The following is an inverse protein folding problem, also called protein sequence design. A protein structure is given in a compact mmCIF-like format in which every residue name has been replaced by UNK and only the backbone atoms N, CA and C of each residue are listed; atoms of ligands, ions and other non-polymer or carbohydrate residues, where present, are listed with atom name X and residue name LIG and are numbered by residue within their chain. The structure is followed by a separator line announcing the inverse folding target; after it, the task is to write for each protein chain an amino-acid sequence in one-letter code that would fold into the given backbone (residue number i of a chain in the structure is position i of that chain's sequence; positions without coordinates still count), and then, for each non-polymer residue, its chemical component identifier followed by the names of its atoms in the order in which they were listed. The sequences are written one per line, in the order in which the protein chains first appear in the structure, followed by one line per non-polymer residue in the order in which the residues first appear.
data_IF_014496746899
#
_entry.id   IF_014496746899
#
_cell.length_a   1.000
_cell.length_b   1.000
_cell.length_c   1.000
_cell.angle_alpha   90.00
_cell.angle_beta   90.00
_cell.angle_gamma   90.00
#
_symmetry.space_group_name_H-M   'P 1'
#
loop_
_entity.id
_entity.type
_entity.pdbx_description
1 polymer ?
#
# COMPACT_ATOMS: atom_id res chain seq x y z
N UNK A 1 42.39 -6.28 4.06
CA UNK A 1 41.53 -5.51 5.45
C UNK A 1 40.43 -5.99 4.81
N UNK A 2 39.66 -6.99 6.02
CA UNK A 2 38.71 -7.31 6.33
C UNK A 2 37.69 -6.13 6.94
N UNK A 3 36.68 -6.18 5.77
CA UNK A 3 35.79 -4.49 6.52
C UNK A 3 34.95 -5.39 7.71
N UNK A 4 33.92 -4.59 8.45
CA UNK A 4 33.84 -5.02 9.78
C UNK A 4 32.65 -5.59 8.92
N UNK A 5 32.66 -7.04 9.96
CA UNK A 5 31.47 -8.09 9.14
C UNK A 5 30.14 -7.76 10.06
N UNK A 6 29.22 -6.70 10.00
CA UNK A 6 27.94 -6.33 10.31
C UNK A 6 27.04 -7.77 11.02
N UNK A 7 26.88 -8.01 12.39
CA UNK A 7 26.66 -8.76 12.71
C UNK A 7 24.93 -8.96 12.61
N UNK A 8 23.85 -9.80 12.46
CA UNK A 8 22.68 -9.72 12.08
C UNK A 8 21.58 -8.82 12.81
N UNK A 9 21.21 -8.15 11.45
CA UNK A 9 19.85 -7.18 11.84
C UNK A 9 19.04 -8.12 12.79
N UNK A 10 18.78 -6.76 14.32
CA UNK A 10 17.63 -7.32 14.80
C UNK A 10 16.67 -6.46 15.07
N UNK A 11 15.46 -6.83 14.46
CA UNK A 11 13.86 -5.77 14.47
C UNK A 11 13.29 -5.87 15.70
N UNK A 12 13.34 -5.46 16.66
CA UNK A 12 12.94 -5.17 17.85
C UNK A 12 10.91 -4.82 17.65
N UNK A 13 10.61 -3.95 16.32
CA UNK A 13 9.24 -3.49 16.50
C UNK A 13 8.81 -4.93 15.44
N UNK A 14 8.74 -5.92 15.71
CA UNK A 14 8.43 -7.31 16.07
C UNK A 14 8.18 -8.13 16.78
N UNK A 15 8.78 -7.70 18.18
CA UNK A 15 8.75 -8.00 18.96
C UNK A 15 7.98 -7.58 20.11
N UNK A 16 7.10 -9.12 21.10
CA UNK A 16 6.35 -8.34 22.00
C UNK A 16 6.93 -7.59 22.89
N UNK A 17 6.38 -5.93 23.52
CA UNK A 17 6.59 -5.05 24.65
C UNK A 17 7.40 -5.25 25.17
N UNK A 18 7.54 -6.17 26.24
CA UNK A 18 7.95 -6.78 26.99
C UNK A 18 9.24 -7.51 26.74
N UNK A 19 9.49 -7.60 25.40
CA UNK A 19 10.71 -8.24 25.26
C UNK A 19 11.75 -7.85 24.47
N UNK A 20 11.08 -5.98 23.60
CA UNK A 20 12.06 -5.54 23.40
C UNK A 20 12.74 -5.24 24.33
N UNK A 21 11.78 -4.31 25.52
CA UNK A 21 12.45 -3.71 26.71
C UNK A 21 13.67 -4.76 26.80
N UNK A 22 13.55 -6.27 27.66
CA UNK A 22 14.34 -6.67 28.06
C UNK A 22 15.50 -6.90 27.08
N UNK A 23 15.31 -7.32 26.12
CA UNK A 23 16.32 -7.36 25.24
C UNK A 23 17.26 -5.93 25.27
N UNK A 24 16.81 -4.69 25.39
CA UNK A 24 17.80 -3.97 24.96
C UNK A 24 18.28 -3.41 26.43
N UNK A 25 17.74 -4.10 27.33
CA UNK A 25 18.68 -4.48 28.71
C UNK A 25 19.84 -5.29 29.27
N UNK A 26 19.59 -6.89 28.06
CA UNK A 26 20.77 -7.84 28.06
C UNK A 26 21.71 -6.86 27.29
N UNK A 27 21.12 -6.21 26.17
CA UNK A 27 21.82 -6.17 25.28
C UNK A 27 23.23 -5.31 25.77
N UNK A 28 22.99 -4.02 26.76
CA UNK A 28 23.55 -3.21 27.99
C UNK A 28 24.74 -3.89 28.26
N UNK A 29 24.76 -4.66 28.77
CA UNK A 29 26.51 -6.15 29.61
C UNK A 29 26.78 -5.74 28.15
N UNK A 30 26.66 -5.82 27.10
CA UNK A 30 27.62 -6.19 25.34
C UNK A 30 28.25 -4.74 25.18
N UNK A 31 27.66 -3.83 25.50
CA UNK A 31 28.02 -2.08 24.86
C UNK A 31 29.33 -1.88 25.10
N UNK A 32 29.99 -2.58 26.61
CA UNK A 32 31.53 -2.36 26.59
C UNK A 32 32.49 -3.23 26.11
N UNK A 33 31.85 -4.32 25.46
CA UNK A 33 32.99 -5.10 24.47
C UNK A 33 33.64 -4.15 23.67
N UNK A 34 35.19 -4.22 23.64
CA UNK A 34 35.86 -3.77 22.35
C UNK A 34 35.63 -4.35 20.87
N UNK A 35 35.38 -3.24 19.93
CA UNK A 35 34.94 -3.75 18.71
C UNK A 35 33.63 -4.19 18.23
N UNK A 36 32.71 -4.14 19.26
CA UNK A 36 31.28 -4.46 19.09
C UNK A 36 30.43 -3.73 19.04
N UNK A 37 29.86 -3.28 17.90
CA UNK A 37 29.27 -2.54 17.54
C UNK A 37 27.16 -2.89 17.42
N UNK A 38 26.61 -2.41 18.20
CA UNK A 38 25.10 -2.79 17.72
C UNK A 38 24.65 -1.68 17.01
N UNK A 39 23.95 -2.40 15.91
CA UNK A 39 22.56 -1.07 14.92
C UNK A 39 21.47 -1.98 15.05
N UNK A 40 20.43 -1.10 15.89
CA UNK A 40 19.31 -1.35 16.27
C UNK A 40 17.92 -1.05 15.34
N UNK A 41 17.38 -1.57 14.49
CA UNK A 41 16.20 -1.49 13.56
C UNK A 41 15.31 -1.05 14.73
N UNK A 42 14.71 0.10 14.93
CA UNK A 42 13.56 0.32 15.60
C UNK A 42 12.32 1.08 15.57
N UNK A 43 11.43 0.98 15.58
CA UNK A 43 10.22 2.01 15.27
C UNK A 43 10.43 2.49 17.10
N UNK A 44 10.36 3.94 17.00
CA UNK A 44 10.86 4.67 18.66
C UNK A 44 9.69 4.76 18.79
N UNK A 45 8.54 5.46 18.17
CA UNK A 45 7.25 5.49 18.87
C UNK A 45 6.36 4.29 19.76
N UNK A 46 6.99 3.03 19.02
CA UNK A 46 6.45 1.51 19.42
C UNK A 46 7.78 1.22 20.76
N UNK A 47 8.49 1.70 20.45
CA UNK A 47 9.52 1.52 22.13
C UNK A 47 9.51 2.14 23.05
N UNK A 48 8.86 3.63 22.96
CA UNK A 48 8.62 4.12 23.56
C UNK A 48 7.49 4.29 24.51
N UNK A 49 6.20 3.18 23.73
CA UNK A 49 4.95 2.93 24.38
C UNK A 49 5.31 1.35 25.11
N UNK A 50 6.45 0.63 24.61
CA UNK A 50 6.48 -0.68 25.38
C UNK A 50 7.56 -0.51 26.01
N UNK A 51 8.32 0.90 26.98
CA UNK A 51 8.95 1.21 28.15
C UNK A 51 7.94 1.48 28.65
N UNK A 52 6.94 2.74 28.60
CA UNK A 52 5.96 2.76 29.42
C UNK A 52 5.02 1.85 29.91
N UNK A 53 4.75 0.94 29.15
CA UNK A 53 3.83 -0.40 29.12
C UNK A 53 4.76 -0.62 30.61
N UNK A 54 5.92 -0.85 30.46
CA UNK A 54 6.72 -1.89 31.47
C UNK A 54 6.61 -1.35 32.86
N UNK A 55 7.36 -0.19 32.71
CA UNK A 55 7.38 0.91 33.38
C UNK A 55 6.48 2.22 34.08
N UNK A 56 5.48 2.01 33.61
CA UNK A 56 4.41 3.61 33.66
C UNK A 56 4.45 4.86 32.64
N UNK A 57 3.37 4.83 32.60
CA UNK A 57 3.41 6.04 31.75
C UNK A 57 4.58 7.42 32.13
N UNK A 58 4.49 7.84 33.84
CA UNK A 58 5.25 8.75 34.27
C UNK A 58 6.54 8.45 33.76
N UNK A 59 7.38 7.66 33.31
CA UNK A 59 8.27 7.59 33.18
C UNK A 59 9.17 8.39 31.54
N UNK A 60 10.06 9.50 32.19
CA UNK A 60 10.94 10.01 30.71
C UNK A 60 11.59 8.63 29.93
N UNK A 61 10.98 8.47 29.04
CA UNK A 61 11.26 7.29 27.87
C UNK A 61 12.23 8.04 27.18
N UNK A 62 12.59 9.19 27.06
CA UNK A 62 13.78 9.62 26.40
C UNK A 62 15.03 9.24 27.32
N UNK A 63 15.14 9.83 28.65
CA UNK A 63 16.09 9.58 29.23
C UNK A 63 16.68 8.30 29.49
N UNK A 64 15.47 7.33 29.73
CA UNK A 64 15.33 5.78 29.95
C UNK A 64 16.26 5.26 28.47
N UNK A 65 16.00 5.79 27.34
CA UNK A 65 16.28 5.48 26.03
C UNK A 65 17.73 5.23 25.73
N UNK A 66 18.20 6.82 26.43
CA UNK A 66 19.27 7.54 26.14
C UNK A 66 20.89 6.45 26.41
N UNK A 67 20.32 5.59 27.85
CA UNK A 67 20.88 4.61 28.43
C UNK A 67 21.81 3.31 27.28
N UNK A 68 20.48 3.23 26.53
CA UNK A 68 20.85 2.10 25.67
C UNK A 68 21.38 2.32 24.07
N UNK A 69 21.24 3.72 23.98
CA UNK A 69 20.96 4.51 22.55
C UNK A 69 21.96 5.10 22.46
N UNK A 70 23.32 5.32 21.63
CA UNK A 70 24.18 6.54 21.73
C UNK A 70 23.92 7.44 20.76
N UNK A 71 23.74 6.75 19.16
CA UNK A 71 23.33 7.72 18.62
C UNK A 71 22.46 6.95 17.54
N UNK A 72 21.30 8.24 17.36
CA UNK A 72 20.28 8.01 16.29
C UNK A 72 19.85 8.64 15.38
N UNK A 73 19.78 7.87 14.08
CA UNK A 73 19.97 8.08 12.78
C UNK A 73 18.54 7.66 12.39
N UNK A 74 18.15 8.39 11.99
CA UNK A 74 16.46 8.61 11.23
C UNK A 74 16.91 8.41 9.74
N UNK A 75 16.39 7.44 8.88
CA UNK A 75 16.12 7.19 7.55
C UNK A 75 16.02 8.55 6.95
N UNK A 76 16.74 9.29 6.29
CA UNK A 76 15.43 10.77 5.56
C UNK A 76 13.89 10.18 4.96
N UNK A 77 13.33 10.91 5.51
CA UNK A 77 12.13 11.06 4.99
C UNK A 77 12.79 12.28 3.49
N UNK A 78 12.58 11.33 2.41
CA UNK A 78 13.06 11.93 1.30
C UNK A 78 12.65 13.35 1.42
N UNK A 79 13.77 14.58 1.24
CA UNK A 79 13.27 15.86 0.61
C UNK A 79 12.24 15.82 -0.55
N UNK A 80 11.37 16.85 -0.05
CA UNK A 80 10.16 16.64 -1.22
C UNK A 80 10.67 16.39 -2.43
N UNK A 81 10.69 15.37 -3.52
CA UNK A 81 10.64 15.06 -4.77
C UNK A 81 10.41 16.46 -5.43
N UNK A 82 11.60 16.70 -6.43
CA UNK A 82 11.22 17.73 -7.25
C UNK A 82 9.80 17.65 -7.60
N UNK A 83 9.32 18.70 -8.62
CA UNK A 83 7.52 18.35 -9.32
C UNK A 83 8.21 17.59 -9.97
N UNK A 84 7.31 16.25 -9.95
CA UNK A 84 6.96 15.45 -11.33
C UNK A 84 8.31 14.47 -11.09
N UNK A 85 9.21 14.32 -10.29
CA UNK A 85 9.71 13.38 -9.70
C UNK A 85 9.16 12.13 -8.89
N UNK A 86 9.06 10.92 -8.93
CA UNK A 86 8.76 9.49 -8.54
C UNK A 86 8.33 9.49 -7.32
N UNK A 87 7.82 9.70 -6.26
CA UNK A 87 7.76 9.34 -5.02
C UNK A 87 8.54 8.05 -4.89
N UNK A 88 9.01 7.77 -3.26
CA UNK A 88 9.84 6.48 -3.08
C UNK A 88 8.76 5.81 -3.15
N UNK A 89 7.45 5.70 -3.14
CA UNK A 89 6.48 4.21 -2.89
C UNK A 89 6.58 3.98 -4.52
N UNK A 90 6.15 5.07 -5.63
CA UNK A 90 6.77 4.56 -7.11
C UNK A 90 7.42 4.30 -7.54
N UNK A 91 8.57 4.66 -6.95
CA UNK A 91 10.16 3.79 -7.31
C UNK A 91 9.79 2.15 -6.43
N UNK A 92 9.87 2.09 -5.73
CA UNK A 92 9.38 0.47 -5.06
C UNK A 92 8.23 0.18 -5.57
N UNK A 93 7.00 0.33 -6.45
CA UNK A 93 6.00 -0.14 -7.01
C UNK A 93 6.76 -0.95 -8.26
N UNK A 94 7.25 0.00 -8.90
CA UNK A 94 8.06 -0.37 -10.31
C UNK A 94 9.31 -1.30 -9.77
N UNK A 95 10.60 -1.36 -8.63
CA UNK A 95 10.99 -2.30 -8.26
C UNK A 95 10.10 -3.48 -8.26
N UNK A 96 9.26 -4.11 -7.46
CA UNK A 96 8.31 -4.99 -7.21
C UNK A 96 8.00 -5.85 -8.87
N UNK A 97 7.52 -4.67 -9.32
CA UNK A 97 7.04 -5.04 -10.72
C UNK A 97 8.11 -5.50 -11.76
N UNK A 98 9.10 -5.41 -11.54
CA UNK A 98 10.62 -6.18 -12.14
C UNK A 98 10.68 -7.70 -11.76
N UNK A 99 10.19 -7.61 -10.12
CA UNK A 99 9.93 -9.10 -9.60
C UNK A 99 9.10 -9.96 -9.90
N UNK A 100 7.84 -9.49 -10.39
CA UNK A 100 6.71 -9.63 -10.81
C UNK A 100 6.86 -10.60 -11.65
N UNK A 101 6.13 -11.87 -12.10
CA UNK A 101 6.21 -12.36 -13.71
C UNK A 101 4.76 -12.96 -13.73
N UNK A 102 3.78 -12.54 -14.69
CA UNK A 102 2.88 -13.27 -14.88
C UNK A 102 3.06 -13.83 -15.77
N UNK A 103 2.68 -15.34 -15.65
CA UNK A 103 2.41 -16.33 -17.06
C UNK A 103 1.45 -15.78 -18.33
N UNK A 104 1.82 -15.98 -19.50
CA UNK A 104 0.88 -15.89 -20.51
C UNK A 104 1.37 -14.80 -21.41
N UNK A 105 1.40 -14.50 -22.74
CA UNK A 105 1.66 -14.00 -23.74
C UNK A 105 1.23 -11.92 -23.41
N UNK A 106 0.01 -12.30 -23.02
CA UNK A 106 -0.15 -10.61 -21.80
C UNK A 106 0.05 -10.31 -20.69
N UNK A 107 0.92 -11.30 -20.12
CA UNK A 107 1.22 -10.98 -18.49
C UNK A 107 1.77 -9.91 -18.29
N UNK A 108 2.89 -9.61 -19.32
CA UNK A 108 3.42 -8.09 -18.79
C UNK A 108 2.97 -7.01 -18.97
N UNK A 109 2.18 -7.26 -20.36
CA UNK A 109 0.91 -5.81 -20.45
C UNK A 109 0.19 -5.85 -19.17
N UNK A 110 -0.53 -6.71 -18.80
CA UNK A 110 -1.69 -6.38 -17.83
C UNK A 110 -1.12 -5.94 -16.11
N UNK A 111 0.55 -6.42 -16.00
CA UNK A 111 1.12 -6.01 -14.82
C UNK A 111 1.76 -4.56 -15.26
N UNK A 112 1.93 -4.66 -16.60
CA UNK A 112 2.35 -2.70 -16.53
C UNK A 112 1.14 -1.79 -16.53
N UNK A 113 -0.04 -2.20 -17.16
CA UNK A 113 -1.28 -1.82 -16.49
C UNK A 113 -1.68 -1.75 -14.81
N UNK A 114 -1.82 -2.60 -14.23
CA UNK A 114 -1.44 -2.60 -12.47
C UNK A 114 -0.85 -1.66 -12.09
N UNK A 115 0.93 -1.35 -12.50
CA UNK A 115 2.01 -1.21 -12.25
C UNK A 115 1.56 0.32 -12.17
N UNK A 116 0.86 0.95 -13.37
CA UNK A 116 0.43 2.68 -13.73
C UNK A 116 -0.54 2.91 -12.97
N UNK A 117 -1.22 2.12 -12.71
CA UNK A 117 -2.73 2.47 -11.80
C UNK A 117 -2.63 2.75 -10.56
N UNK A 118 -1.97 1.83 -9.72
CA UNK A 118 -1.37 1.55 -8.53
C UNK A 118 0.04 2.65 -7.83
N UNK A 119 0.78 2.85 -9.00
CA UNK A 119 1.60 4.08 -8.98
C UNK A 119 0.78 5.55 -8.66
N UNK A 120 -0.17 5.84 -9.36
CA UNK A 120 -0.75 6.83 -9.94
C UNK A 120 -1.68 7.23 -8.19
N UNK A 121 -2.30 5.88 -7.74
CA UNK A 121 -3.15 6.14 -6.58
C UNK A 121 -2.35 6.17 -5.73
N UNK A 122 -1.56 5.94 -5.44
CA UNK A 122 -0.60 5.14 -4.04
C UNK A 122 -0.21 6.42 -3.21
N UNK A 123 0.02 7.77 -3.70
CA UNK A 123 0.24 9.16 -3.27
C UNK A 123 -1.01 9.36 -2.41
N UNK A 124 -2.56 9.88 -2.91
CA UNK A 124 -3.61 9.64 -2.57
C UNK A 124 -4.01 9.28 -1.62
N UNK A 125 -3.33 7.99 -1.73
CA UNK A 125 -4.12 6.97 -0.35
C UNK A 125 -3.22 6.57 0.42
N UNK A 126 -2.01 7.38 0.32
CA UNK A 126 -0.93 7.53 1.46
C UNK A 126 -0.05 6.07 1.51
N UNK A 127 -0.21 5.33 0.59
CA UNK A 127 0.47 4.40 0.76
C UNK A 127 1.37 3.74 1.27
N UNK A 128 1.85 2.69 2.06
CA UNK A 128 3.38 2.29 2.62
C UNK A 128 3.38 1.19 2.07
N UNK A 129 5.06 0.97 2.14
CA UNK A 129 5.43 -0.33 0.93
C UNK A 129 4.63 -1.37 1.12
N UNK A 130 4.28 -1.47 2.36
CA UNK A 130 3.46 -3.30 3.06
C UNK A 130 1.95 -3.26 2.24
N UNK A 131 1.97 -1.73 2.51
CA UNK A 131 0.23 -1.76 1.84
C UNK A 131 0.50 -2.62 -0.03
N UNK A 132 1.77 -1.32 -0.57
CA UNK A 132 2.12 -1.80 -1.91
C UNK A 132 1.96 -3.52 -2.28
N UNK A 133 2.93 -3.71 -1.55
CA UNK A 133 3.78 -5.51 -1.26
C UNK A 133 2.17 -6.28 -1.61
N UNK A 134 0.80 -5.74 -0.48
CA UNK A 134 -0.53 -6.20 -0.41
C UNK A 134 -1.03 -6.14 -1.83
N UNK A 135 -0.91 -5.46 -2.46
CA UNK A 135 -1.68 -5.15 -3.52
C UNK A 135 -0.83 -5.83 -4.81
N UNK A 136 0.11 -6.07 -4.80
CA UNK A 136 0.60 -7.14 -5.75
C UNK A 136 0.40 -8.60 -5.45
N UNK A 137 0.42 -9.00 -3.88
CA UNK A 137 -0.04 -9.98 -3.89
C UNK A 137 -1.59 -10.17 -3.81
N UNK A 138 -2.64 -9.38 -3.84
CA UNK A 138 -4.06 -9.55 -4.10
C UNK A 138 -4.18 -9.19 -5.72
N UNK A 139 -3.19 -8.61 -6.50
CA UNK A 139 -2.97 -9.26 -8.12
C UNK A 139 -3.16 -10.23 -8.79
N UNK A 140 -1.82 -10.54 -8.17
CA UNK A 140 -1.05 -11.96 -8.56
C UNK A 140 -2.23 -13.35 -8.10
N UNK A 141 -2.88 -13.17 -6.95
CA UNK A 141 -4.03 -14.30 -6.73
C UNK A 141 -5.59 -14.30 -7.84
N UNK A 142 -5.91 -12.77 -7.48
CA UNK A 142 -6.67 -12.15 -8.94
C UNK A 142 -6.77 -12.85 -10.21
N UNK A 143 -5.38 -12.97 -10.91
CA UNK A 143 -4.88 -13.60 -11.98
C UNK A 143 -4.81 -14.87 -12.01
N UNK A 144 -4.11 -15.41 -10.96
CA UNK A 144 -4.37 -16.98 -10.98
C UNK A 144 -5.73 -17.55 -11.16
N UNK A 145 -6.48 -16.42 -10.49
CA UNK A 145 -8.23 -17.65 -10.32
C UNK A 145 -8.68 -17.23 -11.54
N UNK A 146 -8.53 -15.72 -12.51
CA UNK A 146 -8.79 -15.95 -13.79
C UNK A 146 -8.66 -15.27 -15.17
N UNK A 147 -7.47 -16.24 -15.42
CA UNK A 147 -6.55 -15.87 -16.45
C UNK A 147 -6.82 -15.15 -17.94
N UNK A 148 -8.20 -15.15 -17.77
CA UNK A 148 -8.76 -15.05 -18.88
C UNK A 148 -9.65 -13.84 -19.17
N UNK A 149 -9.09 -12.31 -17.70
CA UNK A 149 -9.84 -11.47 -17.54
C UNK A 149 -9.21 -10.59 -18.78
N UNK A 150 -10.49 -10.12 -19.43
CA UNK A 150 -9.67 -8.78 -20.20
C UNK A 150 -9.15 -7.35 -20.07
N UNK A 151 -8.01 -7.31 -20.59
CA UNK A 151 -7.39 -6.30 -20.21
C UNK A 151 -7.54 -5.10 -20.12
N UNK A 152 -8.89 -4.74 -20.40
CA UNK A 152 -9.74 -3.54 -20.00
C UNK A 152 -10.07 -3.25 -18.68
N UNK A 153 -9.90 -4.42 -17.88
CA UNK A 153 -10.73 -4.83 -16.02
C UNK A 153 -9.34 -4.35 -15.62
N UNK A 154 -7.74 -4.48 -16.14
CA UNK A 154 -6.91 -4.10 -15.35
C UNK A 154 -6.69 -3.08 -14.37
N UNK A 155 -6.90 -2.40 -14.90
CA UNK A 155 -7.15 -0.81 -14.48
C UNK A 155 -8.35 -0.57 -13.12
N UNK A 156 -9.51 -0.91 -12.97
CA UNK A 156 -10.40 -0.90 -12.41
C UNK A 156 -10.66 -2.00 -11.40
N UNK A 157 -9.99 -3.02 -11.57
CA UNK A 157 -9.08 -4.05 -10.84
C UNK A 157 -8.34 -3.52 -9.57
N UNK A 158 -7.07 -3.11 -10.70
CA UNK A 158 -5.94 -2.21 -9.86
C UNK A 158 -6.67 -0.99 -8.72
N UNK A 159 -7.86 -0.43 -9.08
CA UNK A 159 -8.14 0.57 -8.32
C UNK A 159 -8.77 0.08 -7.11
N UNK A 160 -9.67 -1.20 -7.38
CA UNK A 160 -10.56 -1.87 -6.14
C UNK A 160 -9.24 -2.19 -5.28
N UNK A 161 -8.57 -3.41 -5.86
CA UNK A 161 -7.49 -3.22 -4.83
C UNK A 161 -6.65 -2.06 -3.88
N UNK A 162 -6.09 -1.65 -4.89
CA UNK A 162 -5.56 -0.35 -3.91
C UNK A 162 -6.32 0.63 -3.02
N UNK A 163 -7.85 0.39 -3.61
CA UNK A 163 -8.78 1.34 -2.42
C UNK A 163 -9.12 0.15 -0.93
N UNK A 164 -9.27 -1.41 -1.33
CA UNK A 164 -9.07 -1.99 0.05
C UNK A 164 -8.28 -2.48 0.45
N UNK A 165 -7.34 -2.56 0.07
CA UNK A 165 -5.81 -1.99 1.04
C UNK A 165 -5.45 -0.81 1.91
N UNK A 166 -5.45 0.16 0.68
CA UNK A 166 -5.39 0.99 1.59
C UNK A 166 -6.23 1.73 2.05
N UNK A 167 -7.60 1.89 1.88
CA UNK A 167 -8.69 2.18 2.71
C UNK A 167 -9.86 1.57 3.10
N UNK A 168 -10.13 0.18 3.75
CA UNK A 168 -10.50 -0.96 3.68
C UNK A 168 -12.10 -0.36 4.48
N UNK A 169 -12.06 0.54 4.75
CA UNK A 169 -13.48 1.34 5.52
C UNK A 169 -14.26 2.39 4.28
N UNK A 170 -13.68 2.70 3.38
CA UNK A 170 -14.26 3.32 2.27
C UNK A 170 -14.89 1.74 1.22
N UNK A 171 -13.68 1.01 0.91
CA UNK A 171 -14.21 -0.04 0.26
C UNK A 171 -15.21 -0.83 0.83
N UNK A 172 -15.36 -1.04 2.01
CA UNK A 172 -16.90 -1.75 2.64
C UNK A 172 -17.58 -0.54 2.30
N UNK A 173 -17.68 0.20 2.50
CA UNK A 173 -18.72 1.80 2.40
C UNK A 173 -19.20 1.33 0.84
N UNK A 174 -18.65 1.43 -0.11
CA UNK A 174 -18.51 1.40 -1.53
C UNK A 174 -19.58 0.37 -1.79
N UNK A 175 -19.14 -1.12 -0.84
CA UNK A 175 -19.55 -2.53 -1.05
C UNK A 175 -20.67 -2.42 -0.91
N UNK A 176 -21.19 -1.65 0.51
CA UNK A 176 -22.69 -1.61 0.57
C UNK A 176 -23.57 -0.72 -0.07
N UNK A 177 -22.95 0.00 -0.75
CA UNK A 177 -23.57 0.94 -1.69
C UNK A 177 -24.08 2.63 -0.70
N UNK A 178 -22.96 2.86 0.08
CA UNK A 178 -23.47 3.99 0.77
C UNK A 178 -22.85 5.16 -0.17
N UNK A 179 -23.94 5.74 -0.33
CA UNK A 179 -23.59 6.91 -1.05
C UNK A 179 -22.47 7.75 0.12
N UNK A 180 -22.38 8.29 1.19
CA UNK A 180 -21.16 8.87 1.77
C UNK A 180 -20.45 8.48 1.82
N UNK A 181 -19.52 7.38 1.46
CA UNK A 181 -18.34 6.29 0.78
C UNK A 181 -18.28 7.27 -0.70
N UNK A 182 -18.80 7.35 -1.26
CA UNK A 182 -18.83 7.94 -2.92
C UNK A 182 -18.00 9.25 -2.64
N UNK A 183 -18.70 10.32 -1.72
CA UNK A 183 -18.46 11.73 -1.51
C UNK A 183 -17.23 12.01 -1.40
N UNK A 184 -17.02 10.78 -0.38
CA UNK A 184 -15.36 10.63 0.27
C UNK A 184 -14.32 10.13 -0.47
N UNK A 185 -15.07 9.41 -1.64
CA UNK A 185 -14.02 9.04 -3.01
C UNK A 185 -13.79 10.16 -3.95
N UNK A 186 -15.02 10.98 -4.07
CA UNK A 186 -14.89 11.81 -5.17
C UNK A 186 -13.76 13.12 -4.58
N UNK A 187 -13.80 13.27 -2.99
CA UNK A 187 -13.07 14.21 -2.68
C UNK A 187 -11.28 13.59 -2.76
N UNK A 188 -10.70 12.19 -2.53
CA UNK A 188 -10.09 11.68 -3.08
C UNK A 188 -9.23 11.85 -4.28
N UNK A 189 -10.42 12.02 -5.09
CA UNK A 189 -10.08 11.72 -6.68
C UNK A 189 -9.95 13.27 -6.94
N UNK A 190 -10.14 14.03 -6.51
CA UNK A 190 -10.19 15.55 -6.77
C UNK A 190 -9.17 16.03 -6.34
N UNK A 191 -8.17 15.50 -5.41
CA UNK A 191 -6.78 15.71 -5.40
C UNK A 191 -5.82 15.01 -5.89
N UNK A 192 -6.09 14.11 -6.42
CA UNK A 192 -5.00 13.50 -7.56
C UNK A 192 -5.28 14.52 -8.78
N UNK A 193 -5.93 15.18 -9.20
CA UNK A 193 -5.88 16.05 -10.42
C UNK A 193 -4.66 16.46 -10.95
N UNK A 194 -3.48 16.41 -9.72
CA UNK A 194 -2.09 17.23 -10.84
C UNK A 194 -0.95 16.13 -11.01
N UNK A 195 -1.31 14.93 -11.47
CA UNK A 195 -0.23 14.05 -11.62
C UNK A 195 -0.98 12.94 -13.01
N UNK A 196 0.01 13.08 -14.01
CA UNK A 196 0.05 11.97 -15.16
C UNK A 196 -0.99 11.18 -15.75
N UNK A 197 -1.59 10.62 -14.72
CA UNK A 197 -2.79 9.79 -15.50
C UNK A 197 -4.21 10.76 -16.22
N UNK A 198 -5.12 10.68 -17.37
CA UNK A 198 -5.90 11.26 -17.88
C UNK A 198 -6.38 11.51 -16.55
N UNK A 199 -6.88 12.77 -16.33
CA UNK A 199 -8.59 13.19 -15.75
C UNK A 199 -9.72 12.30 -15.86
N UNK A 200 -9.94 12.14 -17.54
CA UNK A 200 -10.79 11.47 -17.87
C UNK A 200 -10.96 9.49 -16.89
N UNK A 201 -9.45 9.33 -16.63
CA UNK A 201 -9.57 7.90 -16.38
C UNK A 201 -9.69 8.28 -14.69
N UNK A 202 -9.65 8.71 -13.96
CA UNK A 202 -9.73 8.80 -12.77
C UNK A 202 -11.09 9.16 -12.86
N UNK A 203 -11.52 9.87 -13.42
CA UNK A 203 -13.38 10.33 -13.10
C UNK A 203 -14.01 9.04 -13.95
N UNK A 204 -13.67 8.24 -14.45
CA UNK A 204 -14.56 7.34 -15.03
C UNK A 204 -14.36 6.24 -14.07
N UNK A 205 -13.09 6.03 -12.80
CA UNK A 205 -13.44 4.99 -11.73
C UNK A 205 -13.88 5.43 -10.92
N UNK A 206 -14.23 6.92 -10.37
CA UNK A 206 -15.44 7.22 -9.76
C UNK A 206 -16.59 6.82 -10.53
N UNK A 207 -16.82 6.95 -11.44
CA UNK A 207 -18.38 6.96 -12.32
C UNK A 207 -18.69 5.66 -11.86
N UNK A 208 -17.81 4.53 -12.30
CA UNK A 208 -17.92 3.26 -12.09
C UNK A 208 -18.23 2.77 -10.44
N UNK A 209 -18.40 3.44 -9.60
CA UNK A 209 -18.08 3.46 -8.27
C UNK A 209 -20.02 4.08 -8.11
N UNK A 210 -20.01 4.74 -8.83
CA UNK A 210 -21.30 5.88 -8.52
C UNK A 210 -22.07 4.83 -9.37
N UNK A 211 -21.82 4.21 -10.40
CA UNK A 211 -23.25 3.11 -11.21
C UNK A 211 -23.32 1.87 -10.57
N UNK A 212 -22.43 1.70 -9.59
CA UNK A 212 -22.92 0.40 -8.55
C UNK A 212 -23.46 0.62 -7.49
N UNK A 213 -23.16 1.78 -7.16
CA UNK A 213 -24.22 2.33 -5.66
C UNK A 213 -25.32 2.31 -5.83
N UNK A 214 -25.25 3.60 -6.91
CA UNK A 214 -27.02 3.71 -7.47
C UNK A 214 -27.74 2.80 -8.53
N UNK A 215 -26.97 1.81 -8.79
CA UNK A 215 -27.21 0.84 -9.67
C UNK A 215 -28.01 1.50 -11.09
N UNK A 216 -26.92 2.32 -11.83
CA UNK A 216 -27.14 3.17 -12.67
C UNK A 216 -26.96 1.79 -14.08
N UNK A 217 -27.84 2.06 -14.87
CA UNK A 217 -27.83 0.73 -15.89
C UNK A 217 -27.05 1.47 -17.17
N UNK A 218 -27.27 2.72 -17.36
CA UNK A 218 -26.80 3.89 -18.43
C UNK A 218 -25.43 4.73 -17.57
N UNK A 219 -24.82 5.29 -18.52
CA UNK A 219 -23.70 6.35 -18.40
C UNK A 219 -23.68 6.99 -19.22
N UNK A 220 -23.40 8.15 -19.25
CA UNK A 220 -23.07 9.21 -20.32
C UNK A 220 -21.40 9.46 -20.31
N UNK A 221 -20.51 8.54 -19.46
CA UNK A 221 -19.26 8.38 -19.27
C UNK A 221 -19.01 7.24 -21.36
N UNK A 222 -18.23 7.92 -21.94
CA UNK A 222 -17.85 7.04 -23.37
C UNK A 222 -16.67 6.29 -22.52
N UNK A 223 -15.49 6.33 -21.81
CA UNK A 223 -14.77 6.04 -21.50
C UNK A 223 -15.47 4.35 -20.46
N UNK A 224 -16.04 4.91 -19.86
CA UNK A 224 -16.60 3.65 -19.26
C UNK A 224 -17.60 2.55 -19.85
N UNK A 225 -18.33 3.08 -20.70
CA UNK A 225 -19.36 2.64 -21.62
C UNK A 225 -18.20 2.05 -22.45
N UNK A 226 -17.55 2.22 -23.31
CA UNK A 226 -16.66 1.43 -24.09
C UNK A 226 -16.21 0.15 -23.54
N UNK A 227 -15.41 0.70 -21.84
CA UNK A 227 -15.24 -1.03 -21.35
C UNK A 227 -15.98 -1.71 -20.96
N UNK A 228 -17.41 -1.45 -20.73
CA UNK A 228 -18.45 -2.22 -20.62
C UNK A 228 -18.69 -3.10 -22.03
N UNK A 229 -19.07 -2.66 -23.14
CA UNK A 229 -19.04 -2.99 -24.40
C UNK A 229 -17.89 -4.44 -24.45
N UNK A 230 -16.40 -3.17 -24.87
CA UNK A 230 -15.63 -4.47 -25.28
C UNK A 230 -15.77 -5.85 -24.05
N UNK A 231 -15.99 -5.43 -22.70
CA UNK A 231 -15.71 -6.64 -21.94
C UNK A 231 -17.46 -7.32 -21.57
N UNK A 232 -18.29 -7.31 -22.56
CA UNK A 232 -19.48 -8.31 -22.57
C UNK A 232 -20.23 -7.60 -21.48
N UNK A 233 -20.47 -6.34 -20.69
CA UNK A 233 -21.46 -5.88 -19.67
C UNK A 233 -22.43 -5.26 -20.48
N UNK A 234 -23.64 -5.81 -20.02
CA UNK A 234 -25.01 -5.23 -20.18
C UNK A 234 -25.13 -3.85 -19.75
N UNK A 235 -23.97 -3.54 -18.56
CA UNK A 235 -24.22 -2.62 -17.34
C UNK A 235 -23.00 -1.86 -16.73
N UNK A 236 -22.50 -0.90 -16.72
CA UNK A 236 -22.02 -0.83 -15.58
C UNK A 236 -21.48 -0.97 -14.35
N UNK A 237 -23.03 -0.83 -13.94
CA UNK A 237 -23.26 -1.39 -12.11
C UNK A 237 -22.88 -3.14 -12.16
N UNK A 238 -22.63 -3.76 -13.11
CA UNK A 238 -22.11 -5.07 -13.12
C UNK A 238 -20.63 -4.97 -12.92
N UNK A 239 -20.18 -4.49 -13.72
CA UNK A 239 -18.40 -4.52 -13.60
C UNK A 239 -17.70 -5.11 -11.85
N UNK A 240 -18.40 -3.92 -10.82
CA UNK A 240 -17.41 -3.81 -9.75
C UNK A 240 -18.24 -5.08 -8.83
N UNK A 241 -19.04 -6.07 -9.13
CA UNK A 241 -19.36 -7.37 -8.20
C UNK A 241 -18.52 -8.45 -8.81
N UNK A 242 -18.42 -8.20 -10.48
CA UNK A 242 -17.14 -9.23 -11.27
C UNK A 242 -16.09 -8.93 -10.40
N UNK A 243 -15.57 -7.86 -10.25
CA UNK A 243 -14.08 -7.36 -9.87
C UNK A 243 -13.59 -7.93 -8.48
N UNK A 244 -15.17 -7.32 -7.41
CA UNK A 244 -15.10 -7.82 -6.02
C UNK A 244 -15.00 -9.28 -5.87
N UNK A 245 -15.76 -10.76 -6.68
CA UNK A 245 -15.66 -11.65 -6.82
C UNK A 245 -14.28 -12.50 -7.35
N UNK A 246 -13.23 -11.82 -8.04
CA UNK A 246 -12.31 -11.96 -8.49
C UNK A 246 -11.58 -11.99 -6.87
N UNK A 247 -11.46 -10.10 -6.19
CA UNK A 247 -10.57 -10.38 -5.49
C UNK A 247 -10.83 -10.69 -4.02
N UNK A 248 -12.19 -11.22 -3.89
CA UNK A 248 -12.60 -12.47 -2.34
C UNK A 248 -12.80 -13.43 -2.82
N UNK A 249 -12.55 -13.97 -4.47
CA UNK A 249 -11.74 -15.29 -4.28
C UNK A 249 -10.14 -15.68 -3.72
N UNK A 250 -9.60 -14.72 -3.71
CA UNK A 250 -8.38 -15.03 -3.38
C UNK A 250 -8.52 -15.21 -2.07
N UNK A 251 -7.83 -16.86 -1.33
CA UNK A 251 -7.73 -17.26 0.04
C UNK A 251 -6.52 -16.44 0.58
#
# INVERSE_FOLDING_TARGET
MTGPKFPGQVKLDRCSTTFAVRLLERLKHFFSVPHLSFVLLIDRRQLENAVKGEYGESIDTDAYLRKFIHLNLSLPRRSRPEPGAPTGVQRYIRYLGRKVKLQGSTGPKRLGDFISVLAEFSPAFGMSFRDVERCFVEFVVAMGAESSLSETLIGPLAFLISLRVANNSLYSGIMRRDPDALDHLKTISTDLTSHDLSQEYDQMLVRMCECYIFGLDRTEDQSLHQICVRCGFAYPSRMVPLLVALIEAAP
#
